data_IF_402269352610
#
_entry.id   IF_402269352610
#
_cell.length_a   1.000
_cell.length_b   1.000
_cell.length_c   1.000
_cell.angle_alpha   90.00
_cell.angle_beta   90.00
_cell.angle_gamma   90.00
#
_symmetry.space_group_name_H-M   'P 1'
#
loop_
_entity.id
_entity.type
_entity.pdbx_description
1 polymer ?
#
# COMPACT_ATOMS: atom_id res chain seq x y z
N UNK A 1 14.91 28.27 64.70
CA UNK A 1 14.81 29.13 64.04
C UNK A 1 14.63 29.11 62.80
N UNK A 2 14.32 28.76 61.42
CA UNK A 2 14.79 28.69 60.39
C UNK A 2 13.51 28.25 60.13
N UNK A 3 12.89 29.56 58.74
CA UNK A 3 11.69 29.26 58.27
C UNK A 3 11.88 28.54 56.86
N UNK A 4 11.24 27.69 56.52
CA UNK A 4 10.58 26.87 55.61
C UNK A 4 10.08 27.79 54.54
N UNK A 5 10.72 28.57 53.66
CA UNK A 5 9.89 28.95 52.67
C UNK A 5 9.31 27.48 51.41
N UNK A 6 7.86 27.74 51.69
CA UNK A 6 7.69 26.75 50.36
C UNK A 6 7.53 27.74 49.02
N UNK A 7 8.28 27.38 48.30
CA UNK A 7 7.55 27.93 46.71
C UNK A 7 6.45 27.40 46.01
N UNK A 8 5.52 28.12 46.30
CA UNK A 8 4.36 27.43 45.58
C UNK A 8 4.85 27.99 44.22
N UNK A 9 4.52 27.12 43.24
CA UNK A 9 4.65 26.75 41.48
C UNK A 9 3.64 27.62 40.92
N UNK A 10 3.68 28.64 40.84
CA UNK A 10 2.27 29.29 40.06
C UNK A 10 1.90 28.66 38.99
N UNK A 11 1.01 27.89 38.72
CA UNK A 11 0.27 27.24 37.33
C UNK A 11 0.26 28.13 36.76
N UNK A 12 0.89 29.05 35.35
CA UNK A 12 0.84 29.58 34.09
C UNK A 12 0.04 28.81 33.22
N UNK A 13 -1.04 29.07 32.78
CA UNK A 13 -1.90 28.71 31.84
C UNK A 13 -2.22 29.47 30.87
N UNK A 14 -1.56 28.90 29.06
CA UNK A 14 -1.80 29.70 28.24
C UNK A 14 -2.60 29.46 27.25
N UNK A 15 -4.18 29.95 27.42
CA UNK A 15 -5.18 29.32 26.35
C UNK A 15 -5.12 30.80 24.98
N UNK A 16 -4.65 30.01 23.70
CA UNK A 16 -4.79 30.56 22.25
C UNK A 16 -6.09 30.34 21.79
N UNK A 17 -7.26 31.73 21.46
CA UNK A 17 -8.28 31.37 20.91
C UNK A 17 -8.13 32.79 20.19
N UNK A 18 -8.52 33.18 19.21
CA UNK A 18 -9.04 33.83 17.80
C UNK A 18 -8.06 34.81 17.71
N UNK A 19 -7.00 34.82 17.66
CA UNK A 19 -5.80 35.46 17.60
C UNK A 19 -5.06 35.85 18.62
N UNK A 20 -5.82 36.01 19.80
CA UNK A 20 -5.01 35.90 21.34
C UNK A 20 -4.56 34.91 22.13
N UNK A 21 -3.11 35.32 22.84
CA UNK A 21 -2.86 34.49 24.06
C UNK A 21 -3.35 35.58 25.59
N UNK A 22 -4.04 34.37 26.01
CA UNK A 22 -4.14 34.95 27.41
C UNK A 22 -3.55 33.90 28.01
N UNK A 23 -2.72 34.64 28.91
CA UNK A 23 -2.12 34.34 30.13
C UNK A 23 -3.04 34.35 31.31
N UNK A 24 -3.34 32.93 32.26
CA UNK A 24 -3.88 32.97 33.59
C UNK A 24 -2.69 32.73 34.38
N UNK A 25 -2.78 33.07 35.99
CA UNK A 25 -1.78 32.99 36.67
C UNK A 25 -2.66 32.86 37.82
N UNK A 26 -3.05 31.22 38.83
CA UNK A 26 -3.83 30.67 39.15
C UNK A 26 -5.47 31.16 39.31
N UNK A 27 -5.78 30.82 37.56
CA UNK A 27 -6.85 31.19 37.63
C UNK A 27 -7.58 33.01 36.95
N UNK A 28 -6.82 33.63 37.73
CA UNK A 28 -7.36 35.13 36.94
C UNK A 28 -6.27 35.53 35.84
N UNK A 29 -6.63 36.38 34.62
CA UNK A 29 -6.29 36.76 33.14
C UNK A 29 -5.56 37.63 33.86
N UNK A 30 -3.81 37.57 33.58
CA UNK A 30 -3.00 38.44 34.07
C UNK A 30 -2.29 38.78 33.08
N UNK A 31 -2.32 38.53 31.13
CA UNK A 31 -2.18 39.57 30.64
C UNK A 31 -3.33 39.04 29.18
N UNK A 32 -3.36 40.07 28.26
CA UNK A 32 -3.97 39.61 27.06
C UNK A 32 -3.11 39.49 26.02
N UNK A 33 -2.24 39.11 25.40
CA UNK A 33 -1.23 39.78 24.01
C UNK A 33 -2.30 39.37 23.22
N UNK A 34 -2.27 40.73 22.24
CA UNK A 34 -2.96 40.04 20.74
C UNK A 34 -1.29 39.31 19.72
N UNK A 35 -1.67 37.98 19.35
CA UNK A 35 -0.72 37.27 18.53
C UNK A 35 -1.00 37.64 17.36
N UNK A 36 0.05 38.82 16.81
CA UNK A 36 -0.41 39.69 15.28
C UNK A 36 -0.76 38.32 14.34
N UNK A 37 -1.43 38.64 13.74
CA UNK A 37 -1.81 37.68 12.44
C UNK A 37 -0.41 37.47 11.55
N UNK A 38 -0.77 36.36 11.06
CA UNK A 38 0.84 35.77 10.35
C UNK A 38 0.54 37.04 8.88
N UNK A 39 -0.20 37.38 8.45
CA UNK A 39 -0.60 38.11 7.23
C UNK A 39 0.45 39.46 7.62
N UNK A 40 -0.35 39.84 9.06
CA UNK A 40 0.05 41.59 9.31
C UNK A 40 1.87 41.39 9.77
N UNK A 41 2.17 40.53 9.71
CA UNK A 41 3.78 40.24 10.30
C UNK A 41 4.59 40.03 9.08
N UNK A 42 4.23 39.36 8.06
CA UNK A 42 4.61 39.19 6.83
C UNK A 42 4.65 39.94 6.04
N UNK A 43 3.51 41.10 6.18
CA UNK A 43 3.66 42.53 5.25
C UNK A 43 4.74 43.36 6.10
N UNK A 44 5.01 43.27 7.37
CA UNK A 44 5.94 44.13 7.54
C UNK A 44 7.38 43.67 7.25
N UNK A 45 7.93 42.58 7.00
CA UNK A 45 9.36 41.63 6.68
C UNK A 45 9.13 42.07 4.64
N UNK A 46 8.09 41.94 4.02
CA UNK A 46 7.66 42.43 2.81
C UNK A 46 8.38 43.86 2.27
N UNK A 47 7.54 45.07 3.48
CA UNK A 47 8.01 46.44 3.74
C UNK A 47 9.33 46.61 3.42
N UNK A 48 9.81 45.88 5.30
CA UNK A 48 11.17 45.91 4.72
C UNK A 48 12.38 45.64 3.65
N UNK A 49 11.84 44.22 3.36
CA UNK A 49 12.40 43.83 2.13
C UNK A 49 12.73 44.97 0.73
N UNK A 50 11.78 45.66 0.64
CA UNK A 50 11.60 46.81 -0.68
C UNK A 50 12.33 47.81 -0.14
N UNK A 51 12.75 48.33 1.41
CA UNK A 51 13.49 49.38 1.59
C UNK A 51 14.54 48.90 1.66
N UNK A 52 14.97 47.89 1.97
CA UNK A 52 16.56 47.45 1.80
C UNK A 52 17.00 47.25 0.69
N UNK A 53 16.39 46.36 -0.60
CA UNK A 53 16.05 46.53 -1.77
C UNK A 53 16.62 47.78 -2.27
N UNK A 54 15.58 48.63 -2.23
CA UNK A 54 15.92 50.26 -2.42
C UNK A 54 17.31 50.52 -2.17
N UNK A 55 17.65 50.33 -0.93
CA UNK A 55 18.99 50.74 -0.61
C UNK A 55 20.45 50.36 -1.35
N UNK A 56 20.14 49.12 -2.11
CA UNK A 56 21.14 47.95 -2.41
C UNK A 56 21.52 46.85 -1.51
N UNK A 57 20.79 46.93 -0.50
CA UNK A 57 21.10 45.52 0.22
C UNK A 57 20.50 44.29 0.07
N UNK A 58 20.96 43.93 -0.98
CA UNK A 58 19.93 42.60 -1.99
C UNK A 58 20.22 41.39 -0.73
N UNK A 59 21.15 41.16 -0.14
CA UNK A 59 21.22 40.00 0.76
C UNK A 59 20.14 39.96 2.31
N UNK A 60 20.34 41.51 2.53
CA UNK A 60 19.49 41.78 3.53
C UNK A 60 17.93 41.70 3.50
N UNK A 61 17.13 42.34 1.93
CA UNK A 61 16.65 41.98 1.40
C UNK A 61 15.63 40.92 1.24
N UNK A 62 16.55 40.15 0.02
CA UNK A 62 16.11 38.23 0.52
C UNK A 62 15.94 37.59 1.42
N UNK A 63 16.43 38.01 2.79
CA UNK A 63 16.32 37.23 3.82
C UNK A 63 15.34 37.62 4.39
N UNK A 64 14.95 38.72 4.83
CA UNK A 64 13.62 39.21 4.88
C UNK A 64 12.48 38.53 3.92
N UNK A 65 12.72 38.74 2.86
CA UNK A 65 11.75 38.41 1.44
C UNK A 65 11.31 36.36 2.60
N UNK A 66 12.20 35.60 2.21
CA UNK A 66 12.21 34.48 2.78
C UNK A 66 11.71 34.39 3.69
N UNK A 67 11.42 35.16 5.09
CA UNK A 67 11.04 35.11 5.70
C UNK A 67 9.67 35.50 6.09
N UNK A 68 9.09 36.34 5.48
CA UNK A 68 8.01 36.78 4.47
C UNK A 68 7.26 35.19 4.04
N UNK A 69 8.04 34.84 3.26
CA UNK A 69 7.07 33.55 2.55
C UNK A 69 6.90 32.55 3.28
N UNK A 70 8.05 32.11 4.74
CA UNK A 70 7.98 31.43 5.55
C UNK A 70 6.80 31.64 6.63
N UNK A 71 6.19 32.89 6.83
CA UNK A 71 4.95 33.41 7.34
C UNK A 71 3.70 32.82 6.98
N UNK A 72 3.99 33.19 5.85
CA UNK A 72 2.96 33.24 5.02
C UNK A 72 2.40 31.71 4.56
N UNK A 73 3.18 30.97 3.76
CA UNK A 73 3.21 29.39 3.97
C UNK A 73 3.07 28.98 4.99
N UNK A 74 3.49 29.42 6.04
CA UNK A 74 3.26 28.62 7.74
C UNK A 74 4.27 27.36 7.32
N UNK A 75 5.21 27.47 8.50
CA UNK A 75 5.66 25.93 8.98
C UNK A 75 4.61 25.02 9.38
N UNK A 76 4.17 23.72 8.50
CA UNK A 76 2.94 22.88 9.14
C UNK A 76 2.98 23.03 10.44
N UNK A 77 1.83 23.72 11.11
CA UNK A 77 1.59 23.72 12.42
C UNK A 77 1.89 22.05 12.47
N UNK A 78 2.25 21.08 14.08
CA UNK A 78 2.35 20.39 14.49
C UNK A 78 0.92 19.69 14.63
N UNK A 79 -0.05 19.91 14.89
CA UNK A 79 -1.15 19.69 14.14
C UNK A 79 -1.39 19.30 12.88
N UNK A 80 -0.86 19.70 12.07
CA UNK A 80 -1.28 19.36 10.23
C UNK A 80 -0.47 18.53 10.36
N UNK A 81 0.53 17.99 10.77
CA UNK A 81 1.33 17.00 10.29
C UNK A 81 1.36 15.78 11.44
N UNK A 82 0.68 16.17 13.03
CA UNK A 82 -0.17 14.87 13.35
C UNK A 82 -1.53 14.52 12.60
N UNK A 83 -2.08 15.44 11.89
CA UNK A 83 -3.78 14.77 11.26
C UNK A 83 -2.97 14.52 10.17
N UNK A 84 -2.06 14.87 9.34
CA UNK A 84 -1.74 13.92 8.05
C UNK A 84 -0.97 12.56 8.64
N UNK A 85 -0.31 11.91 9.38
CA UNK A 85 0.18 11.17 10.44
C UNK A 85 -1.12 10.61 10.31
N UNK A 86 -2.08 10.96 11.21
CA UNK A 86 -3.12 10.11 11.57
C UNK A 86 -4.16 9.92 10.21
N UNK A 87 -4.47 10.60 9.29
CA UNK A 87 -5.07 10.49 8.40
C UNK A 87 -4.11 8.75 7.11
N UNK A 88 -2.63 9.34 7.25
CA UNK A 88 -1.65 8.37 6.51
C UNK A 88 -2.19 6.44 7.16
N UNK A 89 -2.22 6.64 8.43
CA UNK A 89 -2.39 5.59 9.18
C UNK A 89 -3.31 5.32 9.35
N UNK A 90 -4.95 5.74 8.94
CA UNK A 90 -5.65 5.61 8.88
C UNK A 90 -6.29 4.65 7.35
N UNK A 91 -5.68 5.41 6.47
CA UNK A 91 -5.66 5.04 5.46
C UNK A 91 -5.11 3.97 5.24
N UNK A 92 -3.84 3.40 5.50
CA UNK A 92 -3.02 2.23 5.43
C UNK A 92 -3.90 0.77 6.27
N UNK A 93 -4.18 1.35 6.80
CA UNK A 93 -5.05 0.51 7.64
C UNK A 93 -6.80 -0.02 6.84
N UNK A 94 -7.12 1.13 6.41
CA UNK A 94 -8.54 0.81 5.40
C UNK A 94 -7.68 -0.09 4.17
N UNK A 95 -6.52 -0.09 3.70
CA UNK A 95 -6.14 -1.33 2.56
C UNK A 95 -5.53 -2.28 3.39
N UNK A 96 -5.88 -2.43 4.29
CA UNK A 96 -5.52 -3.97 4.87
C UNK A 96 -6.63 -4.71 4.56
N UNK A 97 -6.28 -6.27 4.48
CA UNK A 97 -7.09 -7.16 4.80
C UNK A 97 -7.14 -7.70 6.31
N UNK A 98 -8.48 -7.32 7.00
CA UNK A 98 -8.69 -7.61 8.79
C UNK A 98 -8.01 -8.86 8.54
N UNK A 99 -8.35 -9.69 7.93
CA UNK A 99 -8.09 -11.25 8.10
C UNK A 99 -6.57 -11.88 8.57
N UNK A 100 -5.98 -11.48 6.57
CA UNK A 100 -4.52 -11.68 6.19
C UNK A 100 -3.24 -10.95 6.27
N UNK A 101 -3.78 -9.29 6.56
CA UNK A 101 -3.18 -8.49 7.16
C UNK A 101 -2.55 -8.26 5.69
N UNK A 102 -2.69 -8.56 4.44
CA UNK A 102 -2.70 -8.53 3.61
C UNK A 102 -2.77 -7.46 2.83
N UNK A 103 -2.47 -6.65 1.56
CA UNK A 103 -3.77 -5.85 1.43
C UNK A 103 -4.93 -6.22 0.76
N UNK A 104 -5.99 -5.24 0.47
CA UNK A 104 -7.24 -5.55 0.72
C UNK A 104 -7.35 -5.19 -1.21
N UNK A 105 -8.96 -5.83 -1.77
CA UNK A 105 -9.08 -5.74 -2.92
C UNK A 105 -9.25 -3.95 -3.37
N UNK A 106 -9.77 -3.23 -2.56
CA UNK A 106 -9.77 -1.87 -3.07
C UNK A 106 -8.45 -1.23 -3.55
N UNK A 107 -7.48 -1.47 -2.49
CA UNK A 107 -5.89 -0.91 -2.50
C UNK A 107 -5.26 -1.69 -4.18
N UNK A 108 -6.14 -2.86 -4.13
CA UNK A 108 -5.44 -3.43 -5.33
C UNK A 108 -5.74 -3.14 -6.61
N UNK A 109 -7.44 -2.58 -6.55
CA UNK A 109 -8.13 -1.92 -7.65
C UNK A 109 -7.65 -0.06 -7.61
N UNK A 110 -6.92 0.02 -6.91
CA UNK A 110 -6.71 1.51 -6.73
C UNK A 110 -4.96 1.64 -7.10
N UNK A 111 -4.32 0.72 -6.60
CA UNK A 111 -2.92 0.82 -7.64
C UNK A 111 -2.93 0.40 -9.33
N UNK A 112 -3.71 -0.79 -9.36
CA UNK A 112 -3.57 -1.23 -10.77
C UNK A 112 -3.80 -0.23 -11.62
N UNK A 113 -4.91 0.90 -11.61
CA UNK A 113 -5.37 1.64 -12.45
C UNK A 113 -4.20 2.41 -12.34
N UNK A 114 -3.43 3.02 -11.09
CA UNK A 114 -2.33 3.59 -10.90
C UNK A 114 -0.93 3.29 -11.68
N UNK A 115 -0.76 2.37 -11.71
CA UNK A 115 0.24 1.75 -12.42
C UNK A 115 0.19 1.37 -13.71
N UNK A 116 -0.95 1.05 -14.32
CA UNK A 116 -1.20 1.26 -15.94
C UNK A 116 -1.54 2.57 -16.60
N UNK A 117 -1.69 3.58 -15.69
CA UNK A 117 -1.57 5.35 -16.02
C UNK A 117 -0.10 5.53 -16.05
N UNK A 118 0.35 5.19 -15.16
CA UNK A 118 2.05 5.86 -15.65
C UNK A 118 2.91 4.98 -17.28
N UNK A 119 2.43 5.77 -18.01
CA UNK A 119 2.52 5.31 -19.19
C UNK A 119 4.20 4.91 -19.72
N UNK A 120 5.24 4.88 -18.73
CA UNK A 120 6.49 4.43 -18.94
C UNK A 120 6.72 2.96 -18.35
N UNK A 121 6.34 2.32 -17.51
CA UNK A 121 6.35 1.35 -16.74
C UNK A 121 6.41 -0.33 -17.88
N UNK A 122 7.43 -0.20 -18.20
CA UNK A 122 6.93 -1.43 -19.36
C UNK A 122 6.55 -2.38 -19.16
N UNK A 123 6.90 -2.78 -18.05
CA UNK A 123 5.97 -4.47 -17.11
C UNK A 123 5.55 -3.86 -16.09
N UNK A 124 4.76 -4.57 -16.31
CA UNK A 124 3.39 -4.96 -15.41
C UNK A 124 3.14 -6.61 -15.18
N UNK A 125 3.55 -7.47 -14.19
CA UNK A 125 2.79 -8.07 -14.40
C UNK A 125 1.34 -8.70 -13.27
N UNK A 126 0.11 -9.16 -13.58
CA UNK A 126 -0.37 -10.07 -12.20
C UNK A 126 -0.71 -11.66 -12.25
N UNK A 127 -0.56 -11.87 -10.81
CA UNK A 127 -1.07 -13.04 -11.04
C UNK A 127 -2.50 -13.30 -9.94
N UNK A 128 -3.30 -14.29 -10.39
CA UNK A 128 -4.75 -14.27 -9.57
C UNK A 128 -4.04 -15.67 -9.05
N UNK A 129 -4.57 -16.00 -7.62
CA UNK A 129 -3.77 -16.88 -7.11
C UNK A 129 -4.53 -17.46 -6.31
N UNK A 130 -5.08 -18.96 -6.10
CA UNK A 130 -6.34 -19.17 -5.16
C UNK A 130 -6.31 -20.80 -4.07
N UNK A 131 -6.61 -20.49 -3.51
CA UNK A 131 -6.04 -21.90 -2.48
C UNK A 131 -7.28 -23.18 -2.95
N UNK A 132 -5.99 -24.00 -3.53
CA UNK A 132 -7.12 -25.34 -3.98
C UNK A 132 -7.48 -26.32 -2.87
N UNK A 133 -8.79 -26.27 -3.18
CA UNK A 133 -9.39 -27.14 -2.24
C UNK A 133 -10.31 -26.33 -1.05
N UNK A 134 -9.89 -25.48 -0.85
CA UNK A 134 -10.03 -24.70 0.56
C UNK A 134 -11.43 -24.99 1.19
N UNK A 135 -12.96 -24.95 0.11
CA UNK A 135 -13.56 -25.46 0.18
C UNK A 135 -13.82 -26.54 1.52
N UNK A 136 -12.92 -27.62 1.24
CA UNK A 136 -12.93 -29.25 1.82
C UNK A 136 -12.32 -28.83 3.04
N UNK A 137 -11.33 -27.57 3.43
CA UNK A 137 -10.72 -27.31 4.73
C UNK A 137 -11.84 -26.67 5.91
N UNK A 138 -12.59 -25.68 5.09
CA UNK A 138 -13.64 -25.52 5.81
C UNK A 138 -14.61 -26.25 6.14
N UNK A 139 -15.26 -27.33 5.42
CA UNK A 139 -16.06 -28.44 5.56
C UNK A 139 -16.00 -29.51 6.40
N UNK A 140 -14.15 -29.74 6.78
CA UNK A 140 -13.63 -30.78 7.42
C UNK A 140 -13.33 -29.75 8.90
N UNK A 141 -12.77 -28.73 9.21
CA UNK A 141 -12.42 -28.35 9.99
C UNK A 141 -12.94 -26.73 10.58
N UNK A 142 -13.72 -26.51 10.16
CA UNK A 142 -14.65 -25.30 10.33
C UNK A 142 -14.22 -23.77 9.81
N UNK A 143 -15.19 -22.95 9.54
CA UNK A 143 -14.01 -21.51 9.16
C UNK A 143 -13.40 -21.02 9.80
N UNK A 144 -13.10 -21.01 11.45
CA UNK A 144 -12.28 -20.25 12.19
C UNK A 144 -10.60 -21.49 11.59
N UNK A 145 -10.49 -22.53 11.43
CA UNK A 145 -9.42 -23.22 10.88
C UNK A 145 -8.99 -22.85 9.31
N UNK A 146 -10.06 -22.67 8.90
CA UNK A 146 -9.65 -22.01 7.37
C UNK A 146 -9.49 -20.17 7.78
N UNK A 147 -9.95 -19.56 8.48
CA UNK A 147 -8.96 -18.28 8.56
C UNK A 147 -7.80 -18.39 9.07
N UNK A 148 -7.15 -19.28 9.92
CA UNK A 148 -5.56 -19.46 10.28
C UNK A 148 -4.93 -20.06 9.05
N UNK A 149 -5.43 -21.14 7.91
CA UNK A 149 -5.24 -21.36 6.72
C UNK A 149 -4.64 -20.19 5.53
N UNK A 150 -5.67 -19.25 5.35
CA UNK A 150 -5.73 -18.20 4.50
C UNK A 150 -4.55 -17.31 5.10
N UNK A 151 -4.61 -17.22 6.18
CA UNK A 151 -3.53 -16.09 7.28
C UNK A 151 -2.09 -16.51 6.73
N UNK A 152 -1.84 -17.96 6.73
CA UNK A 152 -0.66 -18.48 6.12
C UNK A 152 -0.39 -18.52 4.83
N UNK A 153 -1.26 -18.67 4.12
CA UNK A 153 -1.59 -18.83 2.51
C UNK A 153 -1.14 -17.11 2.37
N UNK A 154 -1.30 -16.35 2.60
CA UNK A 154 -1.41 -15.00 2.79
C UNK A 154 0.65 -14.41 2.65
N UNK A 155 0.91 -14.71 4.08
CA UNK A 155 2.07 -14.87 4.22
C UNK A 155 3.28 -15.45 3.35
N UNK A 156 2.93 -16.36 3.09
CA UNK A 156 3.89 -17.10 2.12
C UNK A 156 4.00 -16.72 0.82
N UNK A 157 2.64 -16.00 0.47
CA UNK A 157 2.68 -15.22 -0.68
C UNK A 157 2.86 -13.93 -0.96
N UNK A 158 3.33 -13.40 -0.01
CA UNK A 158 3.63 -11.84 -0.18
C UNK A 158 5.60 -11.94 0.01
N UNK A 159 5.68 -12.84 0.65
CA UNK A 159 7.09 -13.31 1.02
C UNK A 159 8.13 -13.73 -0.48
N UNK A 160 8.99 -12.63 -0.17
CA UNK A 160 10.12 -12.79 -1.19
C UNK A 160 9.63 -11.91 -2.62
N UNK A 161 8.63 -11.50 -2.49
CA UNK A 161 8.13 -10.89 -3.75
C UNK A 161 9.09 -9.64 -4.82
N UNK A 162 9.33 -9.61 -6.06
CA UNK A 162 10.72 -8.87 -6.92
C UNK A 162 10.22 -7.52 -6.20
N UNK A 163 10.98 -6.43 -6.37
CA UNK A 163 10.53 -5.34 -6.15
C UNK A 163 10.04 -4.59 -5.22
N UNK A 164 8.98 -3.36 -6.12
CA UNK A 164 7.83 -3.12 -5.30
C UNK A 164 6.39 -4.00 -5.00
N UNK A 165 6.66 -5.15 -5.72
CA UNK A 165 5.63 -6.40 -5.84
C UNK A 165 4.67 -6.57 -3.95
N UNK A 166 3.35 -7.11 -4.63
CA UNK A 166 2.60 -6.79 -3.77
C UNK A 166 1.51 -7.80 -3.30
N UNK A 167 1.05 -8.62 -2.50
CA UNK A 167 -0.24 -9.57 -2.32
C UNK A 167 -1.04 -8.82 -1.31
N UNK A 168 -2.31 -8.92 -2.30
CA UNK A 168 -3.83 -8.24 -1.96
C UNK A 168 -4.68 -9.70 -2.06
N UNK A 169 -5.28 -9.58 -0.94
CA UNK A 169 -6.83 -10.31 -0.87
C UNK A 169 -7.51 -9.75 -1.92
N UNK A 170 -7.83 -11.04 -3.15
CA UNK A 170 -8.87 -10.73 -4.10
C UNK A 170 -10.61 -10.68 -3.63
N UNK A 171 -10.27 -12.29 -2.95
CA UNK A 171 -11.78 -12.16 -2.31
C UNK A 171 -11.86 -13.61 -1.55
N UNK A 172 -12.91 -14.25 -1.18
CA UNK A 172 -12.86 -15.47 -0.04
C UNK A 172 -11.44 -15.74 0.54
N UNK A 173 -10.94 -17.12 -1.10
CA UNK A 173 -9.64 -18.01 -1.21
C UNK A 173 -8.97 -17.25 -1.70
N UNK A 174 -9.23 -15.97 -2.68
CA UNK A 174 -8.70 -16.16 -4.19
C UNK A 174 -7.41 -14.94 -3.39
N UNK A 175 -6.30 -14.48 -4.17
CA UNK A 175 -5.41 -13.82 -4.30
C UNK A 175 -5.24 -12.99 -5.28
N UNK A 176 -4.04 -11.91 -5.28
CA UNK A 176 -3.90 -10.85 -6.55
C UNK A 176 -2.27 -10.71 -6.00
N UNK A 177 -1.19 -11.42 -6.78
CA UNK A 177 0.38 -10.70 -6.86
C UNK A 177 0.49 -9.89 -7.63
N UNK A 178 0.79 -8.76 -7.41
CA UNK A 178 0.91 -7.72 -8.30
C UNK A 178 2.59 -7.24 -8.44
N UNK A 179 3.03 -7.63 -9.72
CA UNK A 179 4.85 -7.54 -10.07
C UNK A 179 5.14 -6.14 -10.68
N UNK A 180 5.52 -4.88 -10.41
CA UNK A 180 5.51 -3.63 -11.13
C UNK A 180 7.07 -3.79 -11.45
N UNK A 181 7.62 -3.18 -13.04
CA UNK A 181 8.86 -3.55 -13.32
C UNK A 181 9.36 -5.33 -13.82
N UNK A 182 8.39 -6.18 -13.31
CA UNK A 182 9.26 -7.20 -13.61
C UNK A 182 8.25 -8.22 -14.85
N UNK A 183 9.47 -8.49 -15.62
CA UNK A 183 8.84 -9.03 -17.07
C UNK A 183 8.62 -10.26 -16.65
N UNK A 184 7.71 -10.93 -17.92
CA UNK A 184 6.78 -12.13 -17.32
C UNK A 184 7.75 -13.77 -17.04
N UNK A 185 8.98 -13.18 -17.47
CA UNK A 185 10.03 -15.20 -17.05
C UNK A 185 10.10 -14.31 -15.56
N UNK A 186 10.37 -13.33 -15.27
CA UNK A 186 11.18 -13.10 -13.19
C UNK A 186 9.34 -13.18 -12.62
N UNK A 187 8.50 -12.79 -13.01
CA UNK A 187 7.10 -13.01 -12.64
C UNK A 187 6.31 -14.40 -12.63
N UNK A 188 6.83 -15.23 -13.45
CA UNK A 188 6.29 -16.55 -13.45
C UNK A 188 7.34 -17.18 -12.24
N UNK A 189 8.77 -17.20 -12.52
CA UNK A 189 9.39 -17.48 -11.43
C UNK A 189 9.13 -16.96 -9.69
N UNK A 190 8.67 -15.74 -9.57
CA UNK A 190 8.39 -15.51 -8.62
C UNK A 190 7.29 -16.13 -8.18
N UNK A 191 6.14 -16.12 -8.69
CA UNK A 191 5.05 -16.90 -8.57
C UNK A 191 5.11 -18.43 -8.51
N UNK A 192 6.02 -19.04 -8.79
CA UNK A 192 6.31 -20.49 -8.67
C UNK A 192 7.36 -20.56 -7.80
N UNK A 193 7.98 -20.20 -6.83
CA UNK A 193 8.72 -19.52 -5.83
C UNK A 193 7.34 -19.60 -4.47
N UNK A 194 6.48 -18.96 -4.97
CA UNK A 194 5.37 -18.40 -3.93
C UNK A 194 4.29 -20.04 -3.73
N UNK A 195 4.09 -20.28 -4.85
CA UNK A 195 2.98 -21.74 -4.92
C UNK A 195 4.37 -22.73 -4.28
N UNK A 196 5.66 -23.06 -4.36
CA UNK A 196 6.32 -23.82 -4.10
C UNK A 196 6.55 -23.39 -2.21
N UNK A 197 6.49 -22.60 -1.93
CA UNK A 197 6.73 -21.96 -0.29
C UNK A 197 5.20 -22.66 0.08
N UNK A 198 3.96 -22.26 -0.38
CA UNK A 198 2.69 -22.45 0.18
C UNK A 198 2.81 -24.26 0.23
N UNK A 199 2.80 -24.84 -0.87
CA UNK A 199 3.32 -26.23 -1.00
C UNK A 199 4.01 -27.09 0.18
N UNK A 200 5.21 -26.69 -0.03
CA UNK A 200 6.38 -26.82 1.44
C UNK A 200 6.12 -26.33 2.85
N UNK A 201 5.30 -24.87 2.94
CA UNK A 201 4.82 -24.86 4.21
C UNK A 201 4.49 -25.83 5.64
N UNK A 202 4.87 -26.32 6.98
CA UNK A 202 4.47 -27.36 7.34
C UNK A 202 3.17 -27.13 8.05
N UNK A 203 2.00 -27.41 7.25
CA UNK A 203 1.01 -27.23 7.25
C UNK A 203 0.51 -28.73 8.67
N UNK A 204 1.33 -29.63 8.78
CA UNK A 204 1.36 -30.65 9.70
C UNK A 204 1.50 -29.86 11.34
N UNK A 205 1.59 -28.80 11.14
CA UNK A 205 1.37 -27.85 12.60
C UNK A 205 0.13 -27.33 13.11
N UNK A 206 -0.74 -27.30 11.68
CA UNK A 206 -2.10 -26.91 11.96
C UNK A 206 -2.55 -28.52 12.41
N UNK A 207 -2.88 -28.98 11.46
CA UNK A 207 -3.28 -31.19 11.50
C UNK A 207 -2.18 -31.40 11.05
N UNK A 208 -1.96 -32.69 11.11
CA UNK A 208 -0.93 -33.76 10.80
C UNK A 208 -1.31 -34.39 9.12
N UNK A 209 -3.05 -33.93 8.79
CA UNK A 209 -3.30 -34.47 7.34
C UNK A 209 -3.59 -33.15 6.79
N UNK A 210 -3.44 -32.32 7.41
CA UNK A 210 -3.57 -30.84 6.41
C UNK A 210 -2.34 -30.49 5.12
N UNK A 211 -2.54 -30.31 3.60
CA UNK A 211 -1.82 -30.61 3.04
C UNK A 211 -2.60 -29.41 2.08
N UNK A 212 -1.41 -28.06 2.04
CA UNK A 212 -2.45 -26.99 1.01
C UNK A 212 -1.14 -26.66 -0.09
N UNK A 213 -2.22 -26.22 -1.04
CA UNK A 213 -1.21 -25.66 -2.11
C UNK A 213 -2.45 -24.80 -3.23
N UNK A 214 -1.69 -23.93 -3.59
CA UNK A 214 -2.04 -22.90 -4.44
C UNK A 214 -1.99 -23.33 -6.44
N UNK A 215 -3.21 -22.62 -7.07
CA UNK A 215 -3.35 -22.59 -8.28
C UNK A 215 -2.80 -20.87 -8.82
N UNK A 216 -1.93 -21.00 -10.03
CA UNK A 216 -1.97 -19.28 -9.84
C UNK A 216 -1.89 -19.18 -11.59
N UNK A 217 -2.55 -17.87 -12.43
CA UNK A 217 -2.57 -17.64 -12.85
C UNK A 217 -1.84 -16.16 -13.53
N UNK A 218 -0.76 -16.56 -14.57
CA UNK A 218 0.08 -15.05 -14.33
C UNK A 218 -0.38 -14.29 -15.55
N UNK A 219 -0.64 -13.03 -15.61
CA UNK A 219 -1.03 -12.18 -16.96
C UNK A 219 0.29 -11.18 -16.97
N UNK A 220 0.83 -10.45 -18.42
CA UNK A 220 1.77 -9.73 -18.77
C UNK A 220 0.87 -8.79 -19.11
N UNK A 221 0.72 -7.66 -18.63
CA UNK A 221 0.44 -6.02 -19.43
C UNK A 221 1.59 -6.00 -20.87
N UNK A 222 0.51 -6.44 -21.66
CA UNK A 222 0.52 -6.23 -23.17
C UNK A 222 1.33 -4.99 -24.24
N UNK A 223 0.83 -3.21 -23.12
CA UNK A 223 1.37 -2.32 -23.54
C UNK A 223 0.07 -1.07 -23.52
N UNK A 224 -0.08 -0.25 -23.88
CA UNK A 224 -0.64 1.18 -23.53
C UNK A 224 -1.91 0.87 -23.41
N UNK A 225 -2.61 -0.30 -24.28
CA UNK A 225 -3.79 -0.40 -24.19
C UNK A 225 -4.41 -1.47 -23.45
N UNK A 226 -3.65 -2.19 -22.54
CA UNK A 226 -4.03 -2.70 -21.59
C UNK A 226 -4.94 -1.83 -20.54
N UNK A 227 -6.30 -2.75 -20.35
CA UNK A 227 -6.68 -1.86 -18.67
C UNK A 227 -6.58 -3.33 -17.80
N UNK A 228 -7.39 -2.69 -16.62
CA UNK A 228 -7.22 -3.90 -15.42
C UNK A 228 -8.05 -4.67 -16.04
N UNK A 229 -9.65 -4.55 -16.26
CA UNK A 229 -10.42 -5.62 -16.46
C UNK A 229 -9.87 -6.90 -17.16
N UNK A 230 -8.83 -5.97 -18.29
CA UNK A 230 -8.58 -7.25 -18.91
C UNK A 230 -6.83 -7.76 -18.97
N UNK A 231 -6.09 -6.92 -17.78
CA UNK A 231 -5.25 -7.33 -16.88
C UNK A 231 -5.73 -8.59 -16.46
N UNK A 232 -6.90 -8.84 -15.50
CA UNK A 232 -7.09 -9.31 -14.48
C UNK A 232 -7.71 -10.57 -15.09
N UNK A 233 -8.85 -10.59 -16.26
CA UNK A 233 -8.97 -11.59 -16.95
C UNK A 233 -8.61 -12.45 -17.31
N UNK A 234 -7.33 -11.82 -17.90
CA UNK A 234 -6.08 -13.18 -18.59
C UNK A 234 -5.63 -13.62 -17.54
N UNK A 235 -5.62 -12.87 -16.20
CA UNK A 235 -4.95 -13.79 -15.20
C UNK A 235 -6.09 -14.55 -14.93
N UNK A 236 -7.30 -14.52 -15.16
CA UNK A 236 -8.23 -15.63 -14.47
C UNK A 236 -8.55 -16.99 -15.54
N UNK A 237 -8.09 -16.38 -16.73
CA UNK A 237 -7.82 -17.30 -18.01
C UNK A 237 -7.11 -18.13 -17.29
N UNK A 238 -5.95 -17.90 -17.31
CA UNK A 238 -4.58 -18.80 -16.57
C UNK A 238 -4.64 -19.10 -15.67
N UNK A 239 -5.35 -18.38 -14.81
CA UNK A 239 -6.11 -20.07 -13.21
C UNK A 239 -6.21 -20.90 -13.24
N UNK A 240 -7.80 -20.43 -14.21
CA UNK A 240 -8.83 -21.51 -14.81
C UNK A 240 -8.00 -22.66 -14.94
N UNK A 241 -6.95 -22.66 -15.97
CA UNK A 241 -5.97 -23.56 -16.89
C UNK A 241 -4.67 -23.99 -15.48
N UNK A 242 -4.61 -23.72 -14.82
CA UNK A 242 -3.75 -23.83 -13.69
C UNK A 242 -4.63 -25.10 -12.86
N UNK A 243 -5.91 -24.63 -12.50
CA UNK A 243 -6.95 -25.47 -11.73
C UNK A 243 -6.60 -26.50 -12.63
N UNK A 244 -7.66 -26.63 -14.08
CA UNK A 244 -7.87 -27.87 -14.71
C UNK A 244 -6.75 -28.44 -15.07
N UNK A 245 -5.57 -28.23 -15.01
CA UNK A 245 -4.04 -29.01 -14.92
C UNK A 245 -3.89 -30.26 -14.18
N UNK A 246 -4.55 -29.80 -13.08
CA UNK A 246 -4.18 -30.97 -11.91
C UNK A 246 -4.17 -30.09 -10.71
N UNK A 247 -4.13 -28.99 -10.66
CA UNK A 247 -3.76 -27.66 -9.52
C UNK A 247 -2.28 -27.64 -9.29
N UNK A 248 -2.30 -27.15 -8.05
CA UNK A 248 -0.76 -26.93 -7.77
C UNK A 248 0.11 -26.50 -8.64
N UNK A 249 0.25 -25.61 -9.34
CA UNK A 249 0.56 -25.19 -10.69
C UNK A 249 0.26 -23.95 -11.31
N UNK A 250 1.33 -22.99 -11.50
CA UNK A 250 1.57 -21.44 -12.19
C UNK A 250 0.89 -21.32 -13.47
N UNK A 251 0.04 -21.04 -14.13
CA UNK A 251 0.08 -20.71 -15.63
C UNK A 251 0.38 -19.49 -16.39
N UNK A 252 0.78 -19.74 -17.27
CA UNK A 252 1.43 -18.02 -18.25
C UNK A 252 1.30 -18.72 -19.84
N UNK A 253 1.07 -17.31 -20.71
CA UNK A 253 1.05 -17.42 -22.07
C UNK A 253 2.33 -16.71 -22.30
N UNK A 254 2.78 -18.13 -23.63
CA UNK A 254 4.00 -17.24 -24.14
C UNK A 254 3.84 -16.16 -25.27
N UNK A 255 4.74 -15.31 -25.20
CA UNK A 255 4.20 -14.20 -26.35
C UNK A 255 4.52 -14.72 -27.67
N UNK A 256 5.39 -15.81 -28.13
CA UNK A 256 4.72 -16.41 -29.51
C UNK A 256 4.19 -16.87 -30.56
N UNK A 257 3.64 -17.53 -29.66
CA UNK A 257 2.04 -18.26 -30.13
C UNK A 257 0.89 -18.25 -29.47
N UNK A 258 0.93 -17.54 -28.28
CA UNK A 258 -0.32 -17.24 -27.34
C UNK A 258 -0.65 -18.79 -26.42
N UNK A 259 0.03 -19.67 -26.58
CA UNK A 259 -0.44 -20.82 -25.77
C UNK A 259 -0.10 -20.57 -24.12
N UNK A 260 -0.55 -21.71 -23.86
CA UNK A 260 -0.69 -21.53 -22.42
C UNK A 260 0.43 -23.00 -21.81
N UNK A 261 1.53 -22.11 -20.78
CA UNK A 261 2.11 -23.33 -20.37
C UNK A 261 2.25 -23.23 -19.13
N UNK A 262 2.57 -24.64 -18.33
CA UNK A 262 3.01 -24.58 -17.03
C UNK A 262 4.54 -24.23 -16.63
N UNK A 263 4.60 -23.36 -15.34
CA UNK A 263 5.91 -23.54 -14.94
C UNK A 263 6.18 -24.36 -14.30
N UNK A 264 7.54 -24.84 -14.16
CA UNK A 264 8.35 -25.12 -13.05
C UNK A 264 8.43 -26.81 -13.43
N UNK A 265 8.14 -27.69 -12.24
CA UNK A 265 8.06 -28.95 -12.78
C UNK A 265 6.50 -29.66 -13.17
N UNK A 266 5.83 -28.80 -13.11
CA UNK A 266 4.17 -29.03 -13.13
C UNK A 266 4.27 -29.09 -14.79
N UNK A 267 5.37 -28.04 -15.77
CA UNK A 267 5.03 -27.72 -16.77
C UNK A 267 5.84 -29.06 -17.96
N UNK A 268 6.68 -29.79 -17.32
CA UNK A 268 7.50 -31.16 -17.82
C UNK A 268 6.41 -31.94 -17.31
N UNK A 269 5.49 -32.61 -16.92
CA UNK A 269 4.55 -33.50 -16.52
C UNK A 269 2.99 -33.63 -16.99
N UNK A 270 2.72 -32.45 -16.99
CA UNK A 270 0.70 -32.58 -17.34
C UNK A 270 0.71 -31.85 -18.95
N UNK A 271 -0.26 -32.46 -19.00
CA UNK A 271 -0.69 -31.41 -20.70
C UNK A 271 -1.87 -30.67 -20.26
N UNK A 272 -1.80 -29.39 -21.26
CA UNK A 272 -2.61 -28.35 -20.93
C UNK A 272 -3.62 -28.60 -22.18
N UNK A 273 -4.97 -28.45 -22.13
CA UNK A 273 -6.01 -28.03 -22.89
C UNK A 273 -6.05 -26.35 -23.37
N UNK A 274 -5.71 -26.36 -24.45
CA UNK A 274 -5.74 -24.95 -25.04
C UNK A 274 -7.26 -24.02 -24.65
N UNK A 275 -7.43 -23.09 -23.47
CA UNK A 275 -8.30 -22.10 -23.28
C UNK A 275 -8.84 -22.09 -25.36
N UNK A 276 -10.31 -22.28 -25.90
CA UNK A 276 -10.30 -21.39 -26.81
C UNK A 276 -10.82 -19.80 -26.38
N UNK A 277 -10.11 -19.46 -27.16
CA UNK A 277 -10.09 -17.42 -27.47
C UNK A 277 -11.59 -17.39 -27.63
N UNK A 278 -12.31 -16.88 -26.89
CA UNK A 278 -13.58 -16.14 -27.90
C UNK A 278 -13.20 -14.93 -28.66
N UNK A 279 -13.63 -15.19 -29.71
CA UNK A 279 -12.97 -14.48 -30.88
C UNK A 279 -13.31 -12.86 -30.27
N UNK A 280 -13.31 -12.23 -28.77
CA UNK A 280 -14.22 -11.41 -28.68
C UNK A 280 -12.86 -10.31 -28.11
N UNK A 281 -11.59 -10.53 -28.02
CA UNK A 281 -10.56 -9.77 -27.35
C UNK A 281 -9.55 -9.16 -28.25
N UNK A 282 -10.10 -9.43 -29.94
CA UNK A 282 -8.96 -8.20 -30.88
C UNK A 282 -9.64 -7.06 -30.69
#
# INVERSE_FOLDING_TARGET
MILGGRATRERVRCIKAHGLLVEFIDGEVVGVVTVEQPVGTAARYTAAAEELAASGRWEEAYAHLRAAVRLLHGTPSDDVERLRREHAEARELSHRDSLTASYNRRYLDEQLVALLAERWTADLCVALVDADHFKQVNDTFGHRFGDQVLQRIAAELGRGLPGDGFCARYGGEEFALVLPGCGKPEAVLACEAARERVAKHPWHELDPQLRMTVSAGVAHSAGPLTDTERLIGAADVLLYAAKNSGRNAVAYRDDLMGRVHLAGPAGHRRFISQPRLAETLL
#
